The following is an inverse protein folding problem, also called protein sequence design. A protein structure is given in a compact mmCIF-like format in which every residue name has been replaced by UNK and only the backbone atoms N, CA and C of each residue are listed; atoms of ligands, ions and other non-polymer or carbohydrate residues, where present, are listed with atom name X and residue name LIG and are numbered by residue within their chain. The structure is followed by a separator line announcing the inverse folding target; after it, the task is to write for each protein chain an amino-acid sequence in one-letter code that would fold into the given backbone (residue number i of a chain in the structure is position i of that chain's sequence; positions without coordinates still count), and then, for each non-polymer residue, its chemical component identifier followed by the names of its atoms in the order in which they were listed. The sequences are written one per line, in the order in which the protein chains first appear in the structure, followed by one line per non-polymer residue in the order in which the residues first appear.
data_IF_993139263310
#
_entry.id   IF_993139263310
#
_cell.length_a   1.000
_cell.length_b   1.000
_cell.length_c   1.000
_cell.angle_alpha   90.00
_cell.angle_beta   90.00
_cell.angle_gamma   90.00
#
_symmetry.space_group_name_H-M   'P 1'
#
loop_
_entity.id
_entity.type
_entity.pdbx_description
1 polymer ?
#
# COMPACT_ATOMS: atom_id res chain seq x y z
N UNK A 1 -8.48 12.49 5.80
CA UNK A 1 -9.07 11.29 7.16
C UNK A 1 -10.41 10.95 6.72
N UNK A 2 -11.03 10.52 7.82
CA UNK A 2 -12.04 9.65 7.29
C UNK A 2 -13.54 10.73 6.81
N UNK A 3 -13.33 11.77 7.49
CA UNK A 3 -14.27 13.00 6.98
C UNK A 3 -13.80 13.45 5.82
N UNK A 4 -12.95 12.88 5.04
CA UNK A 4 -12.57 13.87 4.22
C UNK A 4 -11.51 15.04 3.73
N UNK A 5 -10.71 15.22 5.29
CA UNK A 5 -10.23 16.39 5.55
C UNK A 5 -8.64 16.37 4.56
N UNK A 6 -8.25 17.19 4.37
CA UNK A 6 -6.83 16.73 4.23
C UNK A 6 -6.46 17.28 5.27
N UNK A 7 -4.57 16.15 5.83
CA UNK A 7 -3.84 15.55 6.36
C UNK A 7 -2.78 16.65 6.13
N UNK A 8 -2.20 17.52 6.49
CA UNK A 8 -0.81 18.12 6.25
C UNK A 8 0.14 17.46 7.33
N UNK A 9 1.31 17.14 6.79
CA UNK A 9 2.58 17.09 7.41
C UNK A 9 2.70 15.45 7.88
N UNK A 10 1.65 14.64 7.21
CA UNK A 10 2.23 13.36 6.77
C UNK A 10 3.29 12.56 6.17
N UNK A 11 4.38 12.26 6.39
CA UNK A 11 5.37 11.49 6.07
C UNK A 11 5.45 10.32 5.25
N UNK A 12 4.86 10.23 4.26
CA UNK A 12 5.38 9.22 3.23
C UNK A 12 6.82 8.67 2.56
N UNK A 13 6.89 7.11 3.07
CA UNK A 13 7.93 6.62 2.63
C UNK A 13 7.10 5.55 0.90
N UNK A 14 7.82 6.18 -0.01
CA UNK A 14 7.56 5.36 -1.20
C UNK A 14 8.69 4.74 -1.75
N UNK A 15 8.11 3.39 -2.42
CA UNK A 15 9.64 2.57 -3.19
C UNK A 15 8.57 1.84 -4.35
N UNK A 16 8.88 1.48 -5.57
CA UNK A 16 9.12 0.50 -6.38
C UNK A 16 10.74 0.27 -6.85
N UNK A 17 10.16 -0.97 -7.80
CA UNK A 17 11.50 -1.43 -8.60
C UNK A 17 11.79 -0.48 -9.60
N UNK A 18 13.02 -0.73 -10.12
CA UNK A 18 13.70 -0.15 -11.76
C UNK A 18 12.84 -0.53 -12.71
N UNK A 19 12.75 -0.36 -14.24
CA UNK A 19 12.48 -0.84 -15.27
C UNK A 19 12.52 -2.13 -15.62
N UNK A 20 13.42 -2.96 -14.59
CA UNK A 20 14.32 -4.25 -15.05
C UNK A 20 13.16 -5.31 -14.08
N UNK A 21 12.43 -4.47 -13.35
CA UNK A 21 11.68 -4.95 -11.93
C UNK A 21 12.63 -5.11 -10.74
N UNK A 22 14.04 -4.68 -10.86
CA UNK A 22 14.48 -4.33 -9.35
C UNK A 22 14.60 -3.79 -8.65
N UNK A 23 14.46 -3.70 -7.53
CA UNK A 23 14.87 -2.82 -6.12
C UNK A 23 16.07 -2.28 -6.16
N UNK A 24 16.27 -1.52 -5.56
CA UNK A 24 17.86 -0.91 -5.59
C UNK A 24 18.81 -1.74 -4.60
N UNK A 25 18.26 -2.93 -3.71
CA UNK A 25 18.70 -3.20 -2.65
C UNK A 25 19.33 -4.69 -3.29
N UNK A 26 19.04 -4.86 -4.87
CA UNK A 26 19.22 -6.40 -5.41
C UNK A 26 20.37 -5.77 -6.06
N UNK A 27 21.09 -4.71 -5.83
CA UNK A 27 22.37 -4.51 -6.78
C UNK A 27 23.35 -4.57 -5.75
N UNK A 28 24.70 -5.54 -6.01
CA UNK A 28 25.50 -5.55 -5.24
C UNK A 28 26.36 -4.28 -5.58
N UNK A 29 26.20 -3.61 -6.48
CA UNK A 29 27.43 -1.87 -6.61
C UNK A 29 26.25 -0.85 -6.73
N UNK A 30 25.27 -0.95 -5.99
CA UNK A 30 24.32 -0.04 -5.80
C UNK A 30 25.36 1.69 -4.66
N UNK A 31 25.40 2.64 -5.15
CA UNK A 31 25.75 3.44 -5.27
C UNK A 31 25.15 4.79 -3.86
N UNK A 32 23.50 4.01 -3.96
CA UNK A 32 22.92 5.26 -3.15
C UNK A 32 21.32 4.63 -2.98
N UNK A 33 20.13 4.87 -2.18
CA UNK A 33 18.83 4.98 -2.51
C UNK A 33 18.37 4.93 -4.03
N UNK A 34 17.76 4.26 -4.45
CA UNK A 34 17.15 4.53 -6.36
C UNK A 34 15.65 3.61 -6.33
N UNK A 35 14.74 4.35 -6.77
CA UNK A 35 13.27 4.21 -6.98
C UNK A 35 12.51 4.32 -5.56
N UNK A 36 13.33 5.10 -4.78
CA UNK A 36 13.12 5.55 -3.49
C UNK A 36 12.60 6.77 -2.58
N UNK A 37 11.46 7.74 -2.24
CA UNK A 37 11.11 8.98 -1.74
C UNK A 37 10.80 8.67 -0.43
N UNK A 38 11.47 9.59 0.71
CA UNK A 38 10.73 10.62 1.81
C UNK A 38 10.18 11.87 1.44
N UNK A 39 8.81 11.90 1.37
CA UNK A 39 8.08 12.79 1.06
C UNK A 39 7.26 13.18 2.81
N UNK A 40 6.79 14.27 2.55
CA UNK A 40 5.66 15.14 3.28
C UNK A 40 4.76 15.89 2.82
N UNK A 41 3.45 15.55 3.10
CA UNK A 41 1.88 16.46 2.35
C UNK A 41 2.09 17.60 2.94
N UNK A 42 1.67 18.59 2.06
CA UNK A 42 1.80 20.04 2.00
C UNK A 42 0.42 20.34 2.87
N UNK A 43 0.66 21.98 2.80
CA UNK A 43 -1.09 22.14 3.95
C UNK A 43 -2.24 21.71 3.74
N UNK A 44 -2.37 21.39 2.72
CA UNK A 44 -3.53 20.96 1.80
C UNK A 44 -3.39 19.48 1.58
N UNK A 45 -2.59 18.11 2.40
CA UNK A 45 -2.11 17.68 2.10
C UNK A 45 -1.95 16.44 1.33
N UNK A 46 -1.60 17.32 0.51
CA UNK A 46 -0.93 17.11 -1.32
C UNK A 46 0.18 16.63 -1.21
N UNK A 47 0.60 15.39 -1.66
CA UNK A 47 2.31 15.20 -2.12
C UNK A 47 2.08 14.81 -3.79
N UNK A 48 3.21 14.76 -4.11
CA UNK A 48 3.82 14.44 -5.48
C UNK A 48 5.00 13.45 -5.69
N UNK A 49 5.05 12.93 -6.85
CA UNK A 49 6.60 12.41 -7.07
C UNK A 49 6.56 12.27 -8.23
N UNK A 50 7.79 12.36 -9.29
CA UNK A 50 8.02 11.86 -10.66
C UNK A 50 8.77 10.25 -10.39
N UNK A 51 8.37 9.15 -10.96
CA UNK A 51 8.37 7.78 -10.67
C UNK A 51 8.57 7.28 -12.14
N UNK A 52 8.81 5.92 -12.23
CA UNK A 52 9.09 5.06 -13.86
C UNK A 52 6.97 4.65 -13.49
N UNK A 53 7.26 4.14 -14.72
CA UNK A 53 6.04 3.29 -14.75
C UNK A 53 5.88 1.68 -14.59
N UNK A 54 5.49 1.49 -13.13
CA UNK A 54 6.15 0.08 -12.87
C UNK A 54 6.21 -1.06 -13.94
N UNK A 55 6.62 -2.70 -13.56
CA UNK A 55 6.62 -3.39 -14.31
C UNK A 55 6.37 -4.53 -13.42
N UNK A 56 5.84 -5.42 -14.05
CA UNK A 56 5.91 -7.09 -13.42
C UNK A 56 7.54 -7.57 -12.73
N UNK A 57 7.24 -8.54 -12.02
CA UNK A 57 8.49 -8.77 -11.22
C UNK A 57 8.01 -9.95 -10.22
N UNK A 58 8.79 -11.19 -10.67
CA UNK A 58 9.07 -11.86 -9.74
C UNK A 58 9.67 -11.90 -8.79
N UNK A 59 9.12 -12.62 -6.82
CA UNK A 59 9.92 -12.78 -6.14
C UNK A 59 10.95 -13.84 -6.14
N UNK A 60 12.46 -14.00 -5.27
CA UNK A 60 12.94 -14.62 -4.95
C UNK A 60 12.43 -16.46 -5.78
N UNK A 61 13.08 -17.36 -6.59
CA UNK A 61 12.31 -18.46 -6.99
C UNK A 61 13.44 -19.23 -6.64
N UNK A 62 14.44 -18.76 -5.97
CA UNK A 62 15.48 -20.51 -5.52
C UNK A 62 15.99 -20.62 -3.80
N UNK A 63 14.62 -19.53 -3.33
CA UNK A 63 14.68 -20.01 -1.58
C UNK A 63 13.58 -21.05 -1.52
N UNK A 64 13.15 -21.46 -0.08
CA UNK A 64 12.13 -22.38 0.16
C UNK A 64 10.68 -21.64 -0.17
N UNK A 65 10.57 -20.26 -0.55
CA UNK A 65 9.30 -19.91 -0.79
C UNK A 65 9.06 -20.65 -2.76
N UNK A 66 10.17 -20.23 -3.30
CA UNK A 66 10.18 -20.91 -4.95
C UNK A 66 10.00 -21.98 -5.10
N UNK A 67 10.65 -23.22 -3.99
CA UNK A 67 10.57 -23.75 -4.08
C UNK A 67 8.83 -24.35 -3.29
N UNK A 68 8.19 -24.44 -3.10
CA UNK A 68 7.17 -24.54 -2.46
C UNK A 68 6.15 -23.98 -3.61
N UNK A 69 5.90 -22.78 -4.42
CA UNK A 69 5.37 -22.46 -5.62
C UNK A 69 5.29 -23.37 -6.54
N UNK A 70 6.37 -23.69 -6.91
CA UNK A 70 7.03 -24.79 -7.80
C UNK A 70 5.88 -25.93 -7.65
N UNK A 71 6.30 -26.40 -6.07
CA UNK A 71 5.54 -27.95 -5.74
C UNK A 71 3.84 -27.76 -6.38
N UNK A 72 3.70 -26.92 -5.90
CA UNK A 72 2.09 -26.40 -6.19
C UNK A 72 1.49 -25.57 -7.38
N UNK A 73 2.64 -25.75 -8.33
CA UNK A 73 1.99 -25.36 -9.68
C UNK A 73 1.91 -24.18 -10.22
N UNK A 74 2.03 -23.11 -8.98
CA UNK A 74 2.21 -21.54 -9.01
C UNK A 74 3.65 -20.82 -9.55
N UNK A 75 3.06 -19.60 -10.27
CA UNK A 75 4.11 -18.53 -10.90
C UNK A 75 4.78 -18.04 -9.58
N UNK A 76 5.70 -16.89 -9.42
CA UNK A 76 6.02 -16.21 -8.95
C UNK A 76 6.13 -14.97 -9.04
N UNK A 77 5.75 -14.58 -9.88
CA UNK A 77 4.87 -12.81 -10.47
C UNK A 77 4.60 -11.98 -9.52
N UNK A 78 4.67 -11.16 -9.88
CA UNK A 78 3.65 -10.00 -9.00
C UNK A 78 3.38 -8.96 -9.97
N UNK A 79 2.68 -7.94 -10.13
CA UNK A 79 2.11 -7.28 -11.26
C UNK A 79 2.39 -6.24 -11.02
N UNK A 80 2.91 -5.41 -11.57
CA UNK A 80 3.57 -4.09 -11.58
C UNK A 80 3.01 -3.22 -10.43
N UNK A 81 3.97 -2.51 -9.31
CA UNK A 81 2.79 -1.40 -8.42
C UNK A 81 4.26 -0.44 -8.02
N UNK A 82 3.53 0.35 -7.26
CA UNK A 82 4.64 0.86 -6.32
C UNK A 82 3.88 1.16 -4.70
N UNK A 83 4.97 1.01 -3.27
CA UNK A 83 4.57 0.85 -2.37
C UNK A 83 4.60 1.68 -1.81
N UNK A 84 3.10 2.60 -0.43
CA UNK A 84 3.58 3.71 0.18
C UNK A 84 3.66 3.11 1.70
N UNK A 85 4.42 3.86 2.60
CA UNK A 85 3.86 3.85 3.77
C UNK A 85 4.02 4.88 4.31
N UNK A 86 2.58 5.54 5.11
CA UNK A 86 1.86 6.51 5.70
C UNK A 86 1.93 6.97 7.18
N UNK A 87 2.67 7.36 7.83
CA UNK A 87 3.31 8.00 9.15
C UNK A 87 2.99 9.26 9.29
N UNK A 88 1.71 9.40 10.44
CA UNK A 88 1.58 10.40 11.37
C UNK A 88 1.01 10.23 12.73
N UNK A 89 1.83 11.44 13.78
CA UNK A 89 1.25 10.91 15.29
C UNK A 89 -0.32 11.29 14.84
N UNK A 90 -0.92 10.35 16.13
CA UNK A 90 -2.28 10.32 16.27
C UNK A 90 -3.27 9.25 14.99
N UNK A 91 -2.49 9.00 13.94
CA UNK A 91 -2.65 8.07 13.25
C UNK A 91 -2.35 6.65 13.03
N UNK A 92 -3.27 5.34 12.86
CA UNK A 92 -2.80 4.58 12.43
C UNK A 92 -1.93 4.28 10.65
N UNK A 93 -0.79 3.73 11.19
CA UNK A 93 0.16 3.72 9.61
C UNK A 93 -0.60 3.11 8.41
N UNK A 94 -0.52 3.58 7.41
CA UNK A 94 -1.13 2.95 6.47
C UNK A 94 0.09 2.80 5.66
N UNK A 95 0.22 0.67 5.62
CA UNK A 95 1.19 0.41 4.88
C UNK A 95 0.15 0.15 3.45
N UNK A 96 0.24 0.41 2.02
CA UNK A 96 -0.44 -0.34 1.04
C UNK A 96 0.69 0.11 -0.11
N UNK A 97 0.10 -0.61 -1.20
CA UNK A 97 0.47 -0.49 -2.72
C UNK A 97 -0.88 -0.17 -3.12
N UNK A 98 -0.46 0.55 -4.63
CA UNK A 98 -1.45 0.59 -5.91
C UNK A 98 -0.43 -0.12 -6.89
N UNK A 99 -1.31 -0.86 -7.53
CA UNK A 99 -1.71 -1.72 -8.85
C UNK A 99 -1.83 -1.40 -10.29
N UNK A 100 -0.93 -1.67 -11.14
CA UNK A 100 -1.31 -1.01 -12.68
C UNK A 100 -2.81 -2.22 -13.06
N UNK A 101 -3.95 -1.45 -13.43
CA UNK A 101 -4.93 -2.08 -14.13
C UNK A 101 -3.84 -2.93 -15.60
N UNK A 102 -4.80 -4.18 -16.06
CA UNK A 102 -4.59 -4.54 -16.78
C UNK A 102 -3.44 -4.99 -16.65
N UNK A 103 -2.38 -5.29 -15.93
CA UNK A 103 -1.38 -6.05 -15.43
C UNK A 103 -1.57 -7.92 -15.72
N UNK A 104 -0.68 -8.18 -16.46
CA UNK A 104 -0.71 -10.15 -16.79
C UNK A 104 -0.94 -10.62 -15.28
N UNK A 105 -0.68 -10.44 -14.34
CA UNK A 105 -0.87 -10.72 -13.21
C UNK A 105 -1.63 -10.35 -11.67
N UNK A 106 -1.85 -9.04 -12.26
CA UNK A 106 -3.10 -8.40 -11.44
C UNK A 106 -4.21 -9.37 -10.92
N UNK A 107 -4.77 -10.32 -11.28
CA UNK A 107 -5.32 -11.58 -10.53
C UNK A 107 -4.63 -12.79 -10.13
N UNK A 108 -3.74 -13.06 -10.36
CA UNK A 108 -3.11 -13.81 -9.89
C UNK A 108 -1.63 -13.56 -9.08
N UNK A 109 -1.77 -12.56 -8.26
CA UNK A 109 -0.41 -11.98 -7.48
C UNK A 109 0.33 -13.50 -7.03
N UNK A 110 1.31 -13.85 -6.95
CA UNK A 110 2.24 -14.30 -5.96
C UNK A 110 1.98 -14.13 -4.88
N UNK A 111 1.66 -13.04 -4.51
CA UNK A 111 1.68 -12.89 -2.65
C UNK A 111 0.18 -12.55 -2.44
N UNK A 112 -0.34 -12.70 -2.98
CA UNK A 112 -2.31 -11.62 -2.51
C UNK A 112 -2.33 -10.60 -2.15
N UNK A 113 -1.41 -10.01 -2.92
CA UNK A 113 -1.53 -8.64 -2.09
C UNK A 113 -2.19 -7.60 -2.85
N UNK A 114 -2.52 -7.72 -4.10
CA UNK A 114 -4.07 -7.07 -4.87
C UNK A 114 -4.99 -6.93 -4.27
N UNK A 115 -5.82 -5.87 -4.01
CA UNK A 115 -7.24 -5.68 -3.79
C UNK A 115 -7.93 -4.67 -4.88
N UNK A 116 -9.25 -4.89 -5.15
CA UNK A 116 -9.91 -4.07 -6.02
C UNK A 116 -9.67 -3.10 -5.86
N UNK A 117 -9.81 -2.07 -5.04
CA UNK A 117 -9.78 -0.58 -4.85
C UNK A 117 -8.69 -0.32 -4.52
N UNK A 118 -7.39 -1.00 -4.86
CA UNK A 118 -6.19 -0.63 -4.98
C UNK A 118 -5.34 -0.62 -6.68
N UNK A 119 -6.53 -1.17 -7.17
CA UNK A 119 -5.96 -1.64 -9.13
C UNK A 119 -6.52 0.35 -9.60
N UNK A 120 -5.27 0.71 -10.05
CA UNK A 120 -5.26 1.63 -10.40
C UNK A 120 -5.13 1.88 -12.06
N UNK A 121 -5.78 2.80 -12.87
CA UNK A 121 -4.98 3.52 -14.21
C UNK A 121 -4.33 4.21 -14.32
N UNK A 122 -3.57 4.53 -15.62
CA UNK A 122 -2.31 5.66 -15.96
C UNK A 122 -3.06 6.36 -16.71
N UNK A 123 -3.48 7.80 -16.57
CA UNK A 123 -4.29 8.31 -17.33
C UNK A 123 -2.96 9.56 -18.11
N UNK A 124 -3.03 10.21 -19.00
CA UNK A 124 -2.26 11.49 -19.97
C UNK A 124 -2.15 12.66 -18.50
N UNK A 125 -1.16 13.39 -18.66
CA UNK A 125 -1.00 14.30 -18.23
C UNK A 125 -1.53 15.70 -19.07
N UNK A 126 -2.01 16.61 -18.91
CA UNK A 126 -2.85 17.52 -19.22
C UNK A 126 -2.00 18.81 -19.40
N UNK A 127 -2.77 19.92 -20.08
CA UNK A 127 -1.45 21.15 -20.24
C UNK A 127 -1.41 21.62 -18.05
N UNK A 128 -2.79 21.94 -17.68
CA UNK A 128 -3.22 22.14 -16.20
C UNK A 128 -1.44 21.37 -14.98
N UNK A 129 -1.33 19.61 -15.30
CA UNK A 129 -0.40 19.41 -14.59
C UNK A 129 0.77 19.45 -15.42
N UNK A 130 1.28 19.44 -16.55
CA UNK A 130 2.12 19.64 -17.20
C UNK A 130 2.82 20.93 -17.03
N UNK A 131 2.00 21.89 -16.64
CA UNK A 131 2.50 23.63 -16.24
C UNK A 131 2.91 23.24 -14.32
N UNK A 132 2.13 22.84 -13.78
CA UNK A 132 1.84 22.86 -12.63
C UNK A 132 3.20 22.23 -11.82
N UNK A 133 3.28 20.81 -12.91
CA UNK A 133 4.94 20.14 -12.25
C UNK A 133 5.63 20.07 -13.13
N UNK A 134 5.86 20.91 -13.92
CA UNK A 134 6.94 20.84 -15.06
C UNK A 134 7.26 19.55 -15.51
N UNK A 135 6.64 18.92 -16.19
CA UNK A 135 7.01 17.51 -16.83
C UNK A 135 5.66 17.32 -17.73
N UNK A 136 6.45 16.45 -18.93
CA UNK A 136 5.66 16.38 -20.42
C UNK A 136 4.63 15.43 -20.45
N UNK A 137 4.05 16.23 -21.19
CA UNK A 137 2.57 15.37 -21.96
C UNK A 137 2.17 14.33 -22.02
N UNK A 138 3.55 13.90 -22.35
CA UNK A 138 4.18 12.03 -22.63
C UNK A 138 4.01 11.48 -21.55
N UNK A 139 4.21 11.72 -20.42
CA UNK A 139 4.41 11.64 -18.80
C UNK A 139 3.07 10.53 -18.69
N UNK A 140 3.25 9.57 -18.15
CA UNK A 140 1.65 8.87 -17.39
C UNK A 140 1.14 9.51 -16.12
N UNK A 141 0.19 9.47 -15.83
CA UNK A 141 -0.33 10.38 -14.60
C UNK A 141 -1.27 9.38 -13.89
N UNK A 142 -0.21 8.99 -12.67
CA UNK A 142 -1.54 8.30 -11.74
C UNK A 142 -1.87 9.26 -10.22
N UNK A 143 -3.05 9.48 -10.32
CA UNK A 143 -4.07 10.04 -9.09
C UNK A 143 -4.54 9.44 -8.49
N UNK A 144 -4.53 9.56 -7.24
CA UNK A 144 -5.02 8.73 -5.85
C UNK A 144 -4.93 8.93 -4.80
N UNK A 145 -6.41 9.46 -4.26
CA UNK A 145 -6.75 9.50 -2.77
C UNK A 145 -6.38 8.63 -1.60
N UNK A 146 -5.61 9.21 -0.69
CA UNK A 146 -5.17 7.69 0.77
C UNK A 146 -6.09 8.75 1.85
N UNK A 147 -7.03 7.12 2.32
CA UNK A 147 -7.56 7.74 3.85
C UNK A 147 -7.00 6.81 4.74
N UNK A 148 -6.16 8.27 5.92
CA UNK A 148 -5.91 7.78 7.14
C UNK A 148 -6.83 7.66 8.32
N UNK A 149 -7.16 6.82 8.93
CA UNK A 149 -7.98 6.38 10.19
C UNK A 149 -6.79 6.93 11.48
N UNK A 150 -7.41 7.53 12.49
CA UNK A 150 -6.89 7.69 13.51
C UNK A 150 -6.40 6.00 14.42
N UNK A 151 -5.74 6.22 15.10
CA UNK A 151 -5.24 5.32 16.06
C UNK A 151 -6.07 4.96 17.10
N UNK A 152 -6.96 5.83 17.77
CA UNK A 152 -8.18 5.64 17.94
C UNK A 152 -9.74 4.87 17.46
N UNK A 153 -9.97 5.89 16.50
CA UNK A 153 -11.03 5.21 15.49
C UNK A 153 -10.52 3.53 15.14
N UNK A 154 -9.52 2.77 14.69
CA UNK A 154 -8.73 1.31 14.23
C UNK A 154 -9.00 1.13 15.42
N UNK A 155 -8.56 1.38 16.58
CA UNK A 155 -8.92 0.83 17.84
C UNK A 155 -10.04 0.23 18.49
N UNK A 156 -10.89 1.41 18.09
CA UNK A 156 -12.63 1.18 18.32
C UNK A 156 -13.05 -0.05 17.42
N UNK A 157 -12.80 0.49 16.41
CA UNK A 157 -13.03 -0.71 14.64
C UNK A 157 -12.28 -2.08 14.97
N UNK A 158 -11.69 -2.43 15.51
CA UNK A 158 -10.79 -3.55 15.89
C UNK A 158 -11.38 -4.46 17.49
N UNK A 159 -11.98 -3.67 18.49
CA UNK A 159 -12.76 -3.98 19.36
C UNK A 159 -14.12 -4.58 19.48
N UNK A 160 -14.79 -3.20 18.32
CA UNK A 160 -16.36 -3.98 17.75
C UNK A 160 -15.93 -5.43 16.98
N UNK A 161 -15.23 -5.26 15.96
CA UNK A 161 -14.96 -6.36 15.23
C UNK A 161 -15.07 -7.53 16.30
N UNK A 162 -13.75 -7.52 17.30
CA UNK A 162 -13.79 -9.13 17.91
C UNK A 162 -14.69 -9.29 18.60
N UNK A 163 -15.29 -8.15 19.31
CA UNK A 163 -16.79 -8.50 19.97
C UNK A 163 -17.78 -9.05 18.88
N UNK A 164 -18.16 -9.05 17.76
CA UNK A 164 -18.71 -9.47 16.43
C UNK A 164 -18.56 -11.18 16.61
N UNK A 165 -16.99 -11.06 16.09
CA UNK A 165 -16.32 -12.08 15.86
C UNK A 165 -16.97 -13.33 16.84
N UNK A 166 -16.86 -13.51 18.15
CA UNK A 166 -16.91 -14.12 19.14
C UNK A 166 -18.23 -14.01 19.41
N UNK A 167 -18.85 -13.30 19.23
CA UNK A 167 -20.82 -13.62 19.45
C UNK A 167 -20.91 -14.63 18.93
N UNK A 168 -20.75 -14.38 17.51
CA UNK A 168 -20.84 -15.23 15.91
C UNK A 168 -20.36 -17.06 16.62
N UNK A 169 -19.35 -16.64 17.59
CA UNK A 169 -19.21 -18.24 18.00
C UNK A 169 -19.69 -18.71 19.10
N UNK A 170 -21.06 -17.34 19.85
CA UNK A 170 -21.65 -18.38 21.08
C UNK A 170 -21.11 -18.23 22.29
N UNK A 171 -20.26 -16.75 22.50
CA UNK A 171 -19.38 -16.12 23.40
C UNK A 171 -19.85 -15.06 23.89
N UNK A 172 -19.92 -14.76 25.36
CA UNK A 172 -20.13 -13.26 25.74
C UNK A 172 -18.62 -13.02 26.17
N UNK A 173 -18.01 -12.03 25.57
CA UNK A 173 -16.74 -10.93 25.89
C UNK A 173 -17.25 -9.50 25.74
N UNK A 174 -15.85 -8.94 26.75
CA UNK A 174 -16.04 -7.19 26.32
C UNK A 174 -14.52 -7.55 26.14
N UNK A 175 -14.14 -6.28 25.37
CA UNK A 175 -13.11 -5.70 25.00
C UNK A 175 -12.12 -4.86 26.34
N UNK A 176 -11.45 -5.23 27.29
CA UNK A 176 -10.85 -4.44 28.05
C UNK A 176 -9.44 -4.08 27.95
N UNK A 177 -9.07 -3.37 28.00
CA UNK A 177 -7.50 -2.67 27.09
C UNK A 177 -7.39 -3.17 26.33
N UNK A 178 -8.03 -3.90 24.98
CA UNK A 178 -7.60 -4.38 23.49
C UNK A 178 -7.74 -5.74 23.96
N UNK A 179 -8.29 -6.49 25.23
CA UNK A 179 -8.06 -7.78 25.16
C UNK A 179 -9.58 -7.95 25.51
N UNK A 180 -10.27 -9.31 24.64
CA UNK A 180 -11.06 -9.99 24.78
C UNK A 180 -11.31 -10.85 26.32
N UNK A 181 -12.25 -10.26 26.66
CA UNK A 181 -12.26 -10.39 28.60
C UNK A 181 -13.90 -11.53 28.67
N UNK A 182 -13.85 -12.44 29.16
CA UNK A 182 -15.28 -13.56 29.48
C UNK A 182 -16.02 -12.41 30.29
N UNK A 183 -17.12 -12.04 29.98
CA UNK A 183 -18.32 -11.53 30.80
C UNK A 183 -18.51 -12.89 31.62
N UNK A 184 -17.64 -12.87 32.88
CA UNK A 184 -18.25 -13.30 33.87
C UNK A 184 -19.68 -13.23 34.32
N UNK A 185 -21.03 -13.96 34.71
CA UNK A 185 -21.98 -13.56 34.85
C UNK A 185 -22.17 -12.69 36.77
N UNK A 186 -22.46 -11.76 36.69
CA UNK A 186 -22.64 -11.17 37.97
C UNK A 186 -24.55 -11.97 38.42
#
# INVERSE_FOLDING_TARGET
NLQGEPIPGVIIDVWETDSTGHYDTQYEDRTGPAGRALLETDANGVFWFTGIVPVPYPIPGDGPVGRLLKLLKRHNMRPGHVHFKFEKEGYDPLITALYLRDDPYETSDAVFGVKAPLVVGLDQVDDTMATKYNVSKKTKLLTYDFVLATAQETSKLRDKKSEEAVEKLGKSVKVVQGLLTKVEDQ
#
